data_IF_937864946189
#
_entry.id   IF_937864946189
#
_cell.length_a   1.000
_cell.length_b   1.000
_cell.length_c   1.000
_cell.angle_alpha   90.00
_cell.angle_beta   90.00
_cell.angle_gamma   90.00
#
_symmetry.space_group_name_H-M   'P 1'
#
loop_
_entity.id
_entity.type
_entity.pdbx_description
1 polymer ?
#
# COMPACT_ATOMS: atom_id res chain seq x y z
N UNK A 1 -3.84 -32.37 -27.93
CA UNK A 1 -4.18 -30.56 -28.33
C UNK A 1 -5.03 -30.26 -26.82
N UNK A 2 -5.83 -31.60 -26.49
CA UNK A 2 -6.66 -31.24 -25.48
C UNK A 2 -5.72 -30.28 -23.86
N UNK A 3 -4.83 -31.60 -23.96
CA UNK A 3 -3.66 -31.41 -22.57
C UNK A 3 -2.68 -30.15 -22.77
N UNK A 4 -2.24 -29.59 -23.74
CA UNK A 4 -1.70 -28.46 -24.23
C UNK A 4 -2.95 -27.10 -24.13
N UNK A 5 -3.98 -26.85 -24.31
CA UNK A 5 -4.78 -26.36 -23.99
C UNK A 5 -5.52 -26.08 -22.55
N UNK A 6 -5.33 -26.90 -21.64
CA UNK A 6 -5.83 -27.04 -19.84
C UNK A 6 -4.76 -26.42 -19.59
N UNK A 7 -3.17 -26.26 -20.51
CA UNK A 7 -2.26 -25.91 -19.48
C UNK A 7 -1.70 -24.53 -19.71
N UNK A 8 -1.94 -24.34 -21.11
CA UNK A 8 -2.03 -22.69 -21.46
C UNK A 8 -3.49 -21.88 -20.40
N UNK A 9 -4.85 -22.48 -20.33
CA UNK A 9 -5.80 -22.14 -19.03
C UNK A 9 -5.03 -22.01 -18.51
N UNK A 10 -4.51 -22.70 -17.68
CA UNK A 10 -3.87 -22.84 -16.21
C UNK A 10 -2.86 -21.77 -16.11
N UNK A 11 -1.86 -21.40 -17.04
CA UNK A 11 -1.16 -20.44 -17.10
C UNK A 11 -1.77 -18.77 -17.41
N UNK A 12 -2.83 -19.02 -18.06
CA UNK A 12 -3.37 -17.69 -18.29
C UNK A 12 -4.72 -17.42 -16.63
N UNK A 13 -5.12 -18.20 -16.35
CA UNK A 13 -5.71 -18.02 -14.74
C UNK A 13 -4.67 -17.89 -13.37
N UNK A 14 -3.18 -18.22 -13.45
CA UNK A 14 -1.98 -17.82 -12.83
C UNK A 14 -1.85 -16.06 -12.81
N UNK A 15 -2.08 -15.44 -14.07
CA UNK A 15 -1.46 -14.43 -14.67
C UNK A 15 -2.89 -13.26 -14.03
N UNK A 16 -4.07 -14.11 -13.54
CA UNK A 16 -5.18 -12.88 -12.91
C UNK A 16 -5.11 -13.15 -11.49
N UNK A 17 -4.23 -13.67 -10.80
CA UNK A 17 -4.31 -13.68 -9.31
C UNK A 17 -3.08 -12.85 -8.96
N UNK A 18 -2.53 -12.18 -9.35
CA UNK A 18 -1.28 -11.22 -8.67
C UNK A 18 -2.25 -10.17 -7.85
N UNK A 19 -1.91 -10.14 -6.53
CA UNK A 19 -2.22 -8.49 -6.09
C UNK A 19 -2.42 -7.46 -6.68
N UNK A 20 -2.86 -6.36 -6.71
CA UNK A 20 -3.49 -4.94 -7.23
C UNK A 20 -3.35 -3.89 -5.67
N UNK A 21 -2.44 -3.16 -5.54
CA UNK A 21 -2.71 -2.02 -5.11
C UNK A 21 -2.57 -0.82 -5.60
N UNK A 22 -3.78 0.23 -5.73
CA UNK A 22 -3.94 1.07 -6.37
C UNK A 22 -4.11 2.20 -5.12
N UNK A 23 -2.42 2.98 -5.20
CA UNK A 23 -2.04 3.89 -4.25
C UNK A 23 -2.92 5.57 -4.68
N UNK A 24 -3.16 5.98 -3.40
CA UNK A 24 -3.24 7.72 -3.49
C UNK A 24 -2.73 8.61 -2.66
N UNK A 25 -2.02 9.28 -2.95
CA UNK A 25 -1.18 10.66 -2.23
C UNK A 25 -2.17 11.88 -2.50
N UNK A 26 -2.60 12.33 -1.02
CA UNK A 26 -3.15 13.47 -0.82
C UNK A 26 -3.02 14.41 -0.46
N UNK A 27 -2.99 15.90 -0.63
CA UNK A 27 -3.08 16.79 -0.21
C UNK A 27 -3.76 16.96 0.64
N UNK A 28 -4.49 16.77 2.02
CA UNK A 28 -5.05 17.49 2.80
C UNK A 28 -4.69 18.91 3.40
N UNK A 29 -4.87 19.48 3.57
CA UNK A 29 -4.71 20.49 4.78
C UNK A 29 -4.13 19.99 6.36
N UNK A 30 -3.50 20.55 6.58
CA UNK A 30 -2.80 20.08 8.02
C UNK A 30 -3.85 20.47 9.31
N UNK A 31 -4.83 21.62 9.07
CA UNK A 31 -5.79 21.92 9.63
C UNK A 31 -6.59 20.51 9.73
N UNK A 32 -7.14 20.47 9.02
CA UNK A 32 -7.85 19.23 8.76
C UNK A 32 -8.15 17.92 8.80
N UNK A 33 -6.24 17.35 8.74
CA UNK A 33 -6.09 16.57 9.12
C UNK A 33 -6.44 14.74 10.20
N UNK A 34 -7.01 15.41 11.08
CA UNK A 34 -7.40 14.59 12.31
C UNK A 34 -8.91 14.63 11.90
N UNK A 35 -9.44 15.14 11.44
CA UNK A 35 -10.79 14.79 10.69
C UNK A 35 -11.05 14.10 9.55
N UNK A 36 -9.71 14.07 8.53
CA UNK A 36 -9.79 13.38 7.64
C UNK A 36 -9.55 11.99 8.21
N UNK A 37 -8.67 12.00 8.88
CA UNK A 37 -8.43 10.55 9.24
C UNK A 37 -9.80 9.61 10.26
N UNK A 38 -10.46 10.40 11.21
CA UNK A 38 -11.60 10.07 11.67
C UNK A 38 -12.99 9.86 10.32
N UNK A 39 -12.92 10.26 9.84
CA UNK A 39 -14.35 10.25 8.38
C UNK A 39 -13.54 9.55 7.33
N UNK A 40 -12.03 9.27 7.59
CA UNK A 40 -11.52 8.18 6.51
C UNK A 40 -11.91 6.69 6.99
N UNK A 41 -11.87 6.25 8.74
CA UNK A 41 -12.31 5.55 9.12
C UNK A 41 -13.27 5.37 9.05
N UNK A 42 -14.34 6.03 9.28
CA UNK A 42 -15.75 5.86 9.25
C UNK A 42 -16.88 5.43 8.01
N UNK A 43 -16.07 6.13 6.91
CA UNK A 43 -16.45 6.05 5.59
C UNK A 43 -16.35 4.33 4.96
N UNK A 44 -14.96 3.85 5.58
CA UNK A 44 -14.33 2.71 4.93
C UNK A 44 -14.98 1.84 5.95
N UNK A 45 -15.46 1.88 6.97
CA UNK A 45 -16.35 0.99 7.72
C UNK A 45 -17.97 1.13 7.28
N UNK A 46 -18.29 1.87 6.54
CA UNK A 46 -19.59 2.59 6.04
C UNK A 46 -19.55 1.79 4.80
N UNK A 47 -18.43 1.86 4.21
CA UNK A 47 -18.21 0.81 2.55
C UNK A 47 -18.30 -0.66 3.07
N UNK A 48 -17.56 -1.38 3.45
CA UNK A 48 -17.48 -2.10 4.28
C UNK A 48 -18.49 -2.95 4.57
N UNK A 49 -19.74 -2.04 5.26
CA UNK A 49 -20.74 -2.46 5.81
C UNK A 49 -22.00 -3.18 4.67
N UNK A 50 -22.28 -4.38 4.69
CA UNK A 50 -23.76 -5.04 3.90
C UNK A 50 -23.12 -5.38 2.81
N UNK A 51 -22.13 -5.61 2.07
CA UNK A 51 -21.96 -6.41 1.00
C UNK A 51 -20.54 -7.33 1.06
N UNK A 52 -21.01 -8.61 0.72
CA UNK A 52 -20.22 -9.99 0.63
C UNK A 52 -19.30 -9.48 -0.79
N UNK A 53 -19.70 -8.25 -1.92
CA UNK A 53 -19.35 -8.76 -3.32
C UNK A 53 -18.24 -7.51 -3.28
N UNK A 54 -17.88 -7.04 -1.67
CA UNK A 54 -16.95 -6.00 -1.96
C UNK A 54 -15.61 -6.27 -2.33
N UNK A 55 -15.40 -5.75 -3.71
CA UNK A 55 -13.98 -6.09 -4.46
C UNK A 55 -12.63 -5.74 -3.89
N UNK A 56 -12.64 -4.40 -3.15
CA UNK A 56 -11.64 -4.54 -2.25
C UNK A 56 -11.56 -5.38 -0.76
N UNK A 57 -9.75 -5.34 -1.15
CA UNK A 57 -9.97 -6.53 0.05
C UNK A 57 -8.99 -5.93 1.29
N UNK A 58 -8.48 -5.05 0.95
CA UNK A 58 -8.17 -4.02 1.98
C UNK A 58 -7.97 -2.69 1.91
N UNK A 59 -8.09 -1.47 3.04
CA UNK A 59 -7.35 -0.66 2.89
C UNK A 59 -6.01 -0.09 3.77
N UNK A 60 -5.16 1.04 3.16
CA UNK A 60 -4.07 1.15 4.54
C UNK A 60 -3.82 2.46 4.58
N UNK A 61 -3.89 3.20 5.82
CA UNK A 61 -3.20 5.01 5.30
C UNK A 61 -2.15 5.33 6.21
N UNK A 62 -1.86 5.93 6.09
CA UNK A 62 -0.04 6.16 6.43
C UNK A 62 -0.63 7.64 6.30
N UNK A 63 0.09 8.46 7.05
CA UNK A 63 0.95 10.17 7.24
C UNK A 63 2.37 10.08 6.69
N UNK A 64 2.44 11.10 5.86
CA UNK A 64 3.55 11.66 5.42
C UNK A 64 4.43 12.14 6.79
N UNK A 65 6.00 11.51 6.55
CA UNK A 65 6.86 12.33 7.65
C UNK A 65 8.07 13.05 6.96
N UNK A 66 8.80 12.62 5.92
CA UNK A 66 9.97 13.20 5.27
C UNK A 66 9.47 12.17 4.01
N UNK A 67 10.18 13.36 3.04
CA UNK A 67 10.70 12.68 1.67
C UNK A 67 9.31 13.09 0.47
N UNK A 68 8.30 13.25 0.62
CA UNK A 68 7.36 14.19 -0.13
C UNK A 68 6.82 15.64 0.18
N UNK A 69 5.37 16.29 -0.75
CA UNK A 69 4.81 17.00 -0.45
C UNK A 69 3.19 17.19 -0.08
N UNK A 70 2.87 15.36 -0.08
CA UNK A 70 2.06 15.17 0.28
C UNK A 70 1.55 14.99 1.74
N UNK A 71 0.27 15.26 2.18
CA UNK A 71 -0.05 14.90 3.68
C UNK A 71 -0.55 13.05 4.15
N UNK A 72 -1.12 12.83 2.88
CA UNK A 72 -1.32 11.05 3.12
C UNK A 72 -1.38 10.09 2.04
N UNK A 73 -1.11 9.10 2.20
CA UNK A 73 -0.42 7.76 1.45
C UNK A 73 -1.86 6.66 1.98
N UNK A 74 -2.93 6.64 0.44
CA UNK A 74 -4.27 5.61 1.02
C UNK A 74 -3.70 4.58 -0.03
N UNK A 75 -3.94 3.46 0.44
CA UNK A 75 -3.34 1.92 -0.46
C UNK A 75 -4.79 1.16 -0.31
N UNK A 76 -5.71 0.95 -1.55
CA UNK A 76 -6.60 -0.26 -1.81
C UNK A 76 -5.69 -1.22 -2.43
N UNK A 77 -5.85 -2.18 -1.66
CA UNK A 77 -5.46 -3.61 -2.15
C UNK A 77 -6.98 -4.30 -2.71
N UNK A 78 -6.47 -5.11 -4.16
CA UNK A 78 -7.41 -5.44 -4.92
C UNK A 78 -6.78 -7.26 -5.10
N UNK A 79 -7.56 -8.45 -4.78
CA UNK A 79 -7.42 -9.42 -5.36
C UNK A 79 -6.68 -9.78 -6.92
N UNK A 80 -6.68 -9.20 -8.02
CA UNK A 80 -6.45 -9.20 -9.12
C UNK A 80 -7.29 -7.72 -9.79
N UNK A 81 -6.27 -7.25 -11.35
CA UNK A 81 -6.69 -6.57 -11.59
C UNK A 81 -8.42 -6.33 -12.22
N UNK A 82 -8.80 -7.52 -12.58
CA UNK A 82 -10.51 -7.52 -12.64
C UNK A 82 -11.14 -7.12 -11.64
N UNK A 83 -11.45 -7.07 -10.28
CA UNK A 83 -11.14 -6.82 -9.15
C UNK A 83 -11.58 -5.78 -9.20
N UNK A 84 -10.04 -4.86 -9.09
CA UNK A 84 -9.56 -3.08 -9.74
C UNK A 84 -10.51 -2.59 -10.58
N UNK A 85 -10.31 -3.00 -11.77
CA UNK A 85 -11.07 -2.52 -12.99
C UNK A 85 -12.85 -2.59 -12.80
N UNK A 86 -13.59 -3.60 -11.82
CA UNK A 86 -14.87 -3.80 -11.44
C UNK A 86 -15.29 -3.45 -10.67
N UNK A 87 -13.57 -2.77 -9.55
CA UNK A 87 -14.61 -2.04 -7.99
C UNK A 87 -15.17 -0.71 -9.15
N UNK A 88 -16.80 -0.88 -8.18
CA UNK A 88 -17.69 0.29 -8.41
C UNK A 88 -17.38 1.60 -7.75
N UNK A 89 -17.53 2.55 -8.35
CA UNK A 89 -17.16 3.65 -7.68
C UNK A 89 -17.32 3.54 -6.00
N UNK A 90 -16.45 3.64 -5.64
CA UNK A 90 -16.42 3.96 -3.76
C UNK A 90 -17.44 4.78 -3.51
N UNK A 91 -18.14 5.75 -3.85
CA UNK A 91 -18.92 6.41 -3.39
C UNK A 91 -20.79 5.90 -3.71
N UNK A 92 -20.12 5.44 -4.97
CA UNK A 92 -21.74 4.57 -5.04
C UNK A 92 -22.23 3.28 -4.11
N UNK A 93 -21.28 2.87 -3.57
CA UNK A 93 -21.62 1.56 -2.53
C UNK A 93 -21.64 2.47 -1.02
N UNK A 94 -20.89 3.29 -0.47
CA UNK A 94 -20.83 4.32 0.08
C UNK A 94 -22.62 5.13 0.83
N UNK A 95 -22.79 5.42 -0.20
CA UNK A 95 -24.41 5.86 -0.57
C UNK A 95 -25.10 5.34 -0.01
N UNK A 96 -25.30 3.89 -0.79
CA UNK A 96 -25.91 2.81 -1.26
C UNK A 96 -26.09 2.37 0.39
N UNK A 97 -25.05 2.49 1.30
CA UNK A 97 -25.39 1.49 2.33
C UNK A 97 -25.54 2.87 3.56
N UNK A 98 -25.39 4.07 3.20
CA UNK A 98 -26.25 5.15 4.13
C UNK A 98 -27.63 4.89 4.02
N UNK A 99 -28.26 4.88 2.60
CA UNK A 99 -29.43 4.62 2.32
C UNK A 99 -30.45 3.51 2.94
N UNK A 100 -29.70 2.66 2.92
CA UNK A 100 -29.95 1.45 3.88
C UNK A 100 -29.44 0.74 5.17
N UNK A 101 -29.41 2.13 6.02
CA UNK A 101 -28.94 1.76 7.03
C UNK A 101 -30.43 2.80 8.30
N UNK A 102 -31.13 1.85 9.48
CA UNK A 102 -32.07 2.04 9.72
C UNK A 102 -31.62 3.26 11.13
N UNK A 103 -31.64 4.27 10.32
CA UNK A 103 -31.82 5.88 11.06
C UNK A 103 -32.42 6.71 10.86
N UNK A 104 -32.50 7.69 11.10
CA UNK A 104 -33.62 8.58 10.42
C UNK A 104 -33.53 9.82 8.89
N UNK A 105 -33.83 10.04 8.58
CA UNK A 105 -33.87 10.85 7.34
C UNK A 105 -32.79 12.07 7.66
N UNK A 106 -32.81 12.90 8.52
CA UNK A 106 -32.16 13.74 8.69
C UNK A 106 -30.80 13.00 9.07
N UNK A 107 -30.69 11.71 9.50
CA UNK A 107 -29.13 11.06 10.24
C UNK A 107 -28.13 10.85 8.91
N UNK A 108 -29.03 10.23 7.73
CA UNK A 108 -28.89 9.88 6.85
C UNK A 108 -28.44 10.52 6.04
N UNK A 109 -28.89 12.30 5.95
CA UNK A 109 -28.27 13.43 4.92
C UNK A 109 -27.41 14.04 5.80
N UNK A 110 -27.13 13.74 7.19
CA UNK A 110 -26.03 14.38 7.62
C UNK A 110 -25.13 13.67 7.24
N UNK A 111 -25.04 12.31 7.27
CA UNK A 111 -23.94 11.12 6.94
C UNK A 111 -23.30 11.64 5.45
N UNK A 112 -24.20 11.94 4.59
CA UNK A 112 -23.79 12.48 3.01
C UNK A 112 -23.95 13.52 2.55
N UNK A 113 -23.67 14.34 3.53
CA UNK A 113 -23.15 15.79 3.44
C UNK A 113 -21.70 15.95 4.07
N UNK A 114 -21.47 14.94 5.50
CA UNK A 114 -20.08 14.41 5.68
C UNK A 114 -19.59 13.88 4.56
N UNK A 115 -20.05 12.80 3.82
CA UNK A 115 -19.46 11.92 2.93
C UNK A 115 -19.01 12.57 2.10
N UNK A 116 -19.97 13.75 1.56
CA UNK A 116 -19.65 15.33 0.33
C UNK A 116 -18.07 15.45 0.87
N UNK A 117 -18.13 16.11 2.30
CA UNK A 117 -16.84 16.52 2.55
C UNK A 117 -15.25 16.00 2.86
N UNK A 118 -15.73 14.89 3.19
CA UNK A 118 -14.59 13.50 3.17
C UNK A 118 -14.14 13.36 1.31
N UNK A 119 -15.16 13.10 0.14
CA UNK A 119 -14.56 12.81 -0.74
C UNK A 119 -14.13 14.27 -1.54
N UNK A 120 -14.60 15.30 -1.30
CA UNK A 120 -13.90 16.87 -1.65
C UNK A 120 -12.37 16.41 -1.11
N UNK A 121 -12.02 16.46 0.21
CA UNK A 121 -10.70 16.06 0.84
C UNK A 121 -9.97 15.20 0.07
N UNK A 122 -10.08 14.35 -0.34
CA UNK A 122 -9.78 12.94 -1.25
C UNK A 122 -9.18 13.32 -2.49
N UNK A 123 -10.34 14.01 -3.11
CA UNK A 123 -10.48 14.34 -4.54
C UNK A 123 -9.56 15.71 -4.80
N UNK A 124 -9.48 16.62 -3.88
CA UNK A 124 -8.48 17.70 -3.83
C UNK A 124 -7.00 17.47 -4.15
N UNK A 125 -6.31 17.74 -5.05
CA UNK A 125 -4.68 17.24 -5.29
C UNK A 125 -4.09 15.66 -4.88
N UNK A 126 -5.35 14.30 -5.35
CA UNK A 126 -4.43 13.15 -5.51
C UNK A 126 -3.96 12.88 -7.04
N UNK A 127 -2.77 12.36 -6.52
CA UNK A 127 -2.36 11.53 -7.47
C UNK A 127 -2.37 10.05 -7.68
N UNK A 128 -2.77 9.39 -8.47
CA UNK A 128 -3.03 7.52 -8.60
C UNK A 128 -1.69 6.53 -9.21
N UNK A 129 -1.84 6.09 -8.89
CA UNK A 129 -1.18 4.87 -9.45
C UNK A 129 -1.59 3.36 -9.08
N UNK A 130 -1.47 2.63 -10.49
CA UNK A 130 -1.80 0.98 -10.26
C UNK A 130 -0.38 1.17 -9.79
N UNK A 131 -0.21 -0.52 -8.98
CA UNK A 131 0.93 -1.20 -8.33
C UNK A 131 0.95 -2.77 -8.65
N UNK A 132 1.68 -3.67 -9.40
CA UNK A 132 1.32 -4.97 -8.57
C UNK A 132 2.66 -5.80 -7.77
N UNK A 133 1.85 -6.69 -6.98
CA UNK A 133 3.03 -7.30 -5.86
C UNK A 133 4.15 -8.04 -6.72
N UNK A 134 5.20 -8.21 -5.88
CA UNK A 134 6.20 -9.52 -6.45
C UNK A 134 5.79 -10.07 -5.24
N UNK A 135 5.07 -11.00 -4.99
CA UNK A 135 4.57 -11.93 -4.47
C UNK A 135 5.89 -12.91 -3.63
N UNK A 136 6.34 -13.44 -4.99
CA UNK A 136 7.58 -14.28 -4.46
C UNK A 136 8.90 -13.62 -3.77
N UNK A 137 8.85 -12.11 -3.53
CA UNK A 137 9.80 -11.36 -2.71
C UNK A 137 9.36 -10.84 -1.99
N UNK A 138 7.79 -10.96 -1.42
CA UNK A 138 7.20 -10.65 0.11
C UNK A 138 8.18 -11.29 1.19
N UNK A 139 8.61 -10.37 2.06
CA UNK A 139 8.88 -10.67 3.59
C UNK A 139 8.02 -10.22 4.36
N UNK A 140 7.72 -11.20 5.33
CA UNK A 140 6.79 -10.87 6.57
C UNK A 140 7.36 -11.53 7.54
N UNK A 141 7.84 -11.09 9.12
CA UNK A 141 8.68 -11.75 10.01
C UNK A 141 7.47 -12.71 10.63
N UNK A 142 8.15 -13.83 11.04
CA UNK A 142 7.58 -14.97 11.30
C UNK A 142 6.27 -14.29 12.80
N UNK A 143 7.05 -13.33 13.40
CA UNK A 143 5.83 -12.72 14.83
C UNK A 143 4.80 -11.99 14.30
N UNK A 144 3.95 -12.03 14.76
CA UNK A 144 2.48 -11.04 14.06
C UNK A 144 2.42 -9.98 14.56
N UNK A 145 2.57 -8.90 13.67
CA UNK A 145 2.83 -7.45 13.10
C UNK A 145 1.12 -6.68 13.96
N UNK A 146 1.35 -6.36 14.86
CA UNK A 146 0.60 -5.50 15.44
C UNK A 146 -0.21 -4.33 14.77
N UNK A 147 -1.22 -4.65 13.61
CA UNK A 147 -1.71 -3.23 13.15
C UNK A 147 -2.67 -2.38 14.21
N UNK A 148 -2.66 -2.37 15.54
CA UNK A 148 -3.51 -1.51 16.67
C UNK A 148 -2.19 -0.67 17.00
N UNK A 149 -0.82 -0.26 16.33
CA UNK A 149 -0.09 0.70 16.82
C UNK A 149 0.28 0.89 15.72
N UNK A 150 1.07 2.05 15.70
CA UNK A 150 1.79 3.18 14.89
C UNK A 150 3.31 2.39 14.39
N UNK A 151 3.65 2.28 13.25
CA UNK A 151 4.61 1.80 12.34
C UNK A 151 5.49 2.92 11.61
N UNK A 152 6.66 2.31 11.22
CA UNK A 152 7.40 3.82 10.32
C UNK A 152 7.74 3.08 9.35
N UNK A 153 7.21 3.40 8.10
CA UNK A 153 7.10 2.78 6.72
C UNK A 153 7.92 3.63 5.65
N UNK A 154 8.74 2.75 4.89
CA UNK A 154 9.61 3.69 4.23
C UNK A 154 9.34 3.08 2.55
N UNK A 155 8.94 4.17 1.97
CA UNK A 155 8.93 3.69 0.88
C UNK A 155 9.76 4.01 0.05
N UNK A 156 10.78 3.21 -0.68
CA UNK A 156 11.83 3.30 -1.38
C UNK A 156 11.60 2.79 -2.86
N UNK A 157 11.89 4.16 -3.68
CA UNK A 157 11.24 4.26 -5.25
C UNK A 157 12.61 3.97 -6.12
N UNK A 158 12.70 3.61 -7.18
CA UNK A 158 13.89 3.37 -8.40
C UNK A 158 13.24 3.38 -9.43
N UNK A 159 14.08 3.99 -10.60
CA UNK A 159 13.29 3.79 -11.90
C UNK A 159 14.27 3.41 -12.85
N UNK A 160 14.98 1.83 -12.72
CA UNK A 160 15.89 1.59 -13.74
C UNK A 160 14.96 1.90 -14.53
N UNK A 161 15.89 1.45 -16.00
CA UNK A 161 15.66 1.63 -17.52
C UNK A 161 14.98 0.19 -17.75
N UNK A 162 14.21 0.22 -18.36
CA UNK A 162 13.42 -0.99 -18.89
C UNK A 162 14.26 -2.48 -19.34
N UNK A 163 15.28 -1.84 -19.55
CA UNK A 163 16.51 -2.76 -20.09
C UNK A 163 17.05 -3.99 -18.80
N UNK A 164 17.13 -2.90 -17.93
CA UNK A 164 18.13 -3.10 -17.20
C UNK A 164 17.12 -3.45 -15.40
N UNK A 165 16.01 -3.54 -15.78
CA UNK A 165 14.95 -4.05 -14.82
C UNK A 165 14.96 -5.14 -13.76
N UNK A 166 15.00 -6.23 -14.40
CA UNK A 166 15.31 -7.56 -14.03
C UNK A 166 16.49 -7.81 -13.42
N UNK A 167 17.89 -6.97 -14.16
CA UNK A 167 19.00 -7.42 -13.51
C UNK A 167 18.81 -6.12 -11.69
N UNK A 168 18.35 -5.08 -12.06
CA UNK A 168 17.91 -4.19 -10.74
C UNK A 168 17.17 -5.10 -9.81
N UNK A 169 16.20 -5.68 -9.75
CA UNK A 169 15.10 -6.46 -9.22
C UNK A 169 16.12 -7.62 -8.58
N UNK A 170 16.95 -8.34 -9.24
CA UNK A 170 17.90 -9.36 -8.56
C UNK A 170 19.12 -9.24 -7.83
N UNK A 171 19.64 -7.70 -7.75
CA UNK A 171 20.78 -7.27 -7.44
C UNK A 171 20.02 -6.72 -6.19
N UNK A 172 18.66 -5.98 -6.25
CA UNK A 172 18.05 -5.15 -5.06
C UNK A 172 17.59 -6.73 -4.30
N UNK A 173 17.48 -7.51 -4.46
CA UNK A 173 16.85 -8.80 -3.89
C UNK A 173 18.11 -9.33 -3.61
N UNK A 174 19.25 -9.72 -3.65
CA UNK A 174 20.59 -9.96 -2.82
C UNK A 174 20.96 -9.20 -1.92
N UNK A 175 21.13 -7.99 -2.50
CA UNK A 175 21.69 -6.32 -1.04
C UNK A 175 21.08 -6.33 -0.31
N UNK A 176 20.08 -5.19 -0.90
CA UNK A 176 18.74 -4.31 0.08
C UNK A 176 18.22 -5.37 1.14
N UNK A 177 17.20 -6.12 0.09
CA UNK A 177 16.08 -7.04 1.00
C UNK A 177 17.02 -7.80 1.63
N UNK A 178 17.57 -8.58 1.17
CA UNK A 178 18.34 -9.95 2.04
C UNK A 178 19.36 -9.17 3.10
N UNK A 179 19.64 -8.15 3.12
CA UNK A 179 20.57 -7.20 4.46
C UNK A 179 19.37 -6.98 5.47
N UNK A 180 18.41 -6.35 4.90
CA UNK A 180 17.53 -5.67 5.85
C UNK A 180 16.66 -6.91 6.75
N UNK A 181 16.54 -8.25 6.03
CA UNK A 181 16.07 -9.64 6.79
C UNK A 181 17.22 -10.04 7.68
N UNK A 182 18.17 -9.93 7.00
CA UNK A 182 19.57 -10.78 8.10
C UNK A 182 19.94 -9.51 9.36
N UNK A 183 19.52 -7.85 9.18
CA UNK A 183 19.65 -7.63 10.44
C UNK A 183 18.05 -7.47 11.34
N UNK A 184 17.23 -8.25 10.86
CA UNK A 184 16.12 -8.33 11.62
C UNK A 184 15.60 -7.32 12.18
N UNK A 185 15.77 -5.64 11.59
CA UNK A 185 15.22 -4.80 12.21
C UNK A 185 13.07 -4.87 11.22
N UNK A 186 13.35 -5.25 10.21
CA UNK A 186 12.16 -4.90 9.29
C UNK A 186 11.35 -5.91 9.56
N UNK A 187 9.70 -5.56 9.93
CA UNK A 187 8.90 -6.35 10.09
C UNK A 187 7.94 -6.75 8.90
N UNK A 188 8.43 -6.17 7.49
CA UNK A 188 8.06 -6.78 6.48
C UNK A 188 8.57 -5.81 5.12
N UNK A 189 8.53 -6.35 4.44
CA UNK A 189 9.24 -5.82 3.47
C UNK A 189 8.49 -6.66 1.69
N UNK A 190 7.39 -5.12 1.01
CA UNK A 190 6.69 -5.50 0.35
C UNK A 190 7.05 -4.77 -0.76
N UNK A 191 7.85 -5.27 -2.15
CA UNK A 191 8.30 -5.12 -3.68
C UNK A 191 7.10 -4.88 -4.43
N UNK A 192 6.53 -3.87 -5.15
CA UNK A 192 5.58 -3.46 -5.84
C UNK A 192 6.45 -2.85 -7.39
N UNK A 193 5.60 -3.68 -8.44
CA UNK A 193 5.88 -3.01 -9.82
C UNK A 193 5.05 -2.07 -10.65
N UNK A 194 5.25 -0.72 -10.68
CA UNK A 194 4.40 -0.51 -11.60
C UNK A 194 3.91 -0.64 -12.44
N UNK A 195 2.10 -0.46 -12.80
CA UNK A 195 1.21 -0.59 -13.70
C UNK A 195 0.44 -0.10 -14.72
N UNK A 196 0.32 1.13 -14.08
CA UNK A 196 -0.35 2.16 -14.22
C UNK A 196 -0.03 3.47 -13.82
N UNK A 197 -0.14 4.84 -13.96
CA UNK A 197 0.27 6.01 -13.71
C UNK A 197 1.44 6.52 -13.81
N UNK A 198 1.91 7.49 -13.10
CA UNK A 198 2.88 8.52 -13.68
C UNK A 198 4.02 8.47 -12.07
N UNK A 199 4.66 7.08 -12.12
CA UNK A 199 5.87 6.95 -11.11
C UNK A 199 6.64 6.26 -11.44
N UNK A 200 7.70 5.59 -10.25
CA UNK A 200 8.72 4.85 -10.18
C UNK A 200 8.56 3.24 -10.90
N UNK A 201 9.15 2.74 -11.70
CA UNK A 201 8.78 1.72 -12.06
C UNK A 201 9.16 0.51 -10.69
N UNK A 202 9.68 0.57 -9.90
CA UNK A 202 9.96 -0.10 -8.93
C UNK A 202 9.65 0.64 -7.38
N UNK A 203 8.89 -0.14 -6.09
CA UNK A 203 8.81 0.20 -5.43
C UNK A 203 9.05 -0.65 -4.19
N UNK A 204 9.66 -0.85 -2.93
CA UNK A 204 9.47 -1.36 -2.20
C UNK A 204 8.75 -0.42 -0.26
N UNK A 205 8.17 -1.09 0.15
CA UNK A 205 7.83 -0.81 1.13
C UNK A 205 8.15 -1.41 2.70
N UNK A 206 9.08 -1.03 3.05
CA UNK A 206 9.95 -1.75 4.49
C UNK A 206 9.34 -1.05 5.64
N UNK A 207 8.64 -1.88 6.46
CA UNK A 207 8.04 -1.65 7.90
C UNK A 207 9.17 -2.10 8.70
N UNK A 208 8.71 -1.05 9.79
CA UNK A 208 9.75 -1.08 11.16
C UNK A 208 8.51 -0.77 12.01
N UNK A 209 8.78 -1.06 13.62
CA UNK A 209 7.96 -1.31 14.62
C UNK A 209 8.38 -0.11 15.42
N UNK A 210 9.43 0.56 14.97
CA UNK A 210 9.96 2.26 15.58
C UNK A 210 10.67 3.03 14.56
N UNK A 211 10.78 3.99 15.13
CA UNK A 211 11.95 4.81 14.60
C UNK A 211 13.72 4.41 15.18
N UNK A 212 13.53 3.53 16.50
CA UNK A 212 14.85 3.23 16.43
C UNK A 212 15.34 2.06 15.88
N UNK A 213 13.85 1.35 15.63
CA UNK A 213 14.11 -0.22 14.64
C UNK A 213 14.74 0.14 13.24
N UNK A 214 14.00 1.52 12.71
CA UNK A 214 14.70 2.25 11.27
C UNK A 214 15.72 2.72 11.29
N UNK A 215 16.52 3.29 12.75
CA UNK A 215 17.76 3.44 12.50
C UNK A 215 18.77 3.01 12.85
N UNK A 216 18.29 1.96 13.74
CA UNK A 216 19.68 0.62 13.59
C UNK A 216 19.57 -0.11 11.97
N UNK A 217 18.75 -0.35 11.70
CA UNK A 217 18.76 -0.61 10.21
C UNK A 217 19.58 0.27 8.78
N UNK A 218 19.34 1.70 9.70
CA UNK A 218 20.02 2.48 8.18
C UNK A 218 21.38 2.35 8.66
N UNK A 219 21.55 2.62 10.49
CA UNK A 219 23.26 2.62 10.88
C UNK A 219 24.06 1.37 10.36
N UNK A 220 23.08 0.40 10.18
CA UNK A 220 23.86 -1.08 9.95
C UNK A 220 24.32 -1.33 8.40
N UNK A 221 23.67 -0.56 7.98
CA UNK A 221 24.07 -0.25 6.33
C UNK A 221 24.91 0.28 6.07
N UNK A 222 25.16 1.66 7.06
CA UNK A 222 26.06 2.77 6.24
C UNK A 222 27.39 1.84 6.78
N UNK A 223 27.42 1.35 8.16
CA UNK A 223 28.61 0.49 9.09
C UNK A 223 29.19 -0.88 8.12
N UNK A 224 28.36 -1.06 6.92
CA UNK A 224 28.50 -2.44 6.06
C UNK A 224 29.71 -2.35 4.89
N UNK A 225 30.46 -1.37 5.78
CA UNK A 225 31.78 -0.88 4.66
C UNK A 225 31.63 -0.66 3.06
N UNK A 226 32.63 -0.85 2.35
CA UNK A 226 32.72 -0.47 1.10
C UNK A 226 31.40 -1.00 0.42
N UNK A 227 30.89 -0.60 -0.63
CA UNK A 227 29.54 -1.83 -1.37
C UNK A 227 30.67 -2.10 -2.03
N UNK A 228 30.06 -3.46 -2.06
CA UNK A 228 30.95 -4.59 -3.00
C UNK A 228 29.88 -4.54 -4.70
N UNK A 229 30.48 -5.25 -5.48
CA UNK A 229 30.18 -4.57 -7.05
C UNK A 229 28.98 -5.13 -7.42
N UNK A 230 28.43 -5.89 -6.75
CA UNK A 230 26.58 -6.12 -7.18
C UNK A 230 25.98 -4.73 -6.69
N UNK A 231 26.19 -4.37 -5.32
CA UNK A 231 25.48 -2.88 -4.52
C UNK A 231 26.03 -2.02 -5.97
N UNK A 232 27.32 -1.48 -6.09
CA UNK A 232 27.61 -0.64 -7.28
C UNK A 232 26.78 -0.38 -8.43
N UNK A 233 26.52 -2.07 -9.10
CA UNK A 233 25.72 -2.61 -10.31
C UNK A 233 24.64 -1.56 -9.81
N UNK A 234 24.03 -2.20 -8.93
CA UNK A 234 22.61 -2.01 -8.39
C UNK A 234 21.93 -0.37 -8.88
N UNK A 235 23.18 -0.01 -8.22
CA UNK A 235 22.98 1.95 -7.83
C UNK A 235 23.47 2.46 -9.16
N UNK A 236 24.32 1.98 -10.18
CA UNK A 236 24.76 2.32 -11.55
C UNK A 236 23.39 2.22 -12.06
N UNK A 237 22.45 1.29 -11.90
CA UNK A 237 21.12 1.02 -12.82
C UNK A 237 19.85 1.50 -12.44
N UNK A 238 19.74 1.84 -11.34
CA UNK A 238 18.85 2.21 -10.54
C UNK A 238 18.01 3.42 -11.14
N UNK A 239 18.69 3.88 -11.90
CA UNK A 239 17.86 5.48 -11.99
C UNK A 239 17.72 6.39 -10.87
N UNK A 240 16.87 7.39 -11.27
CA UNK A 240 16.15 8.04 -10.34
C UNK A 240 15.73 7.10 -8.92
N UNK A 241 15.82 8.04 -7.92
CA UNK A 241 16.18 7.31 -6.44
C UNK A 241 15.21 8.28 -5.60
N UNK A 242 14.00 7.72 -5.04
CA UNK A 242 13.84 8.66 -3.85
C UNK A 242 13.26 7.88 -2.62
N UNK A 243 13.26 8.32 -1.61
CA UNK A 243 12.87 7.90 -0.29
C UNK A 243 11.61 8.42 0.85
N UNK A 244 10.51 7.50 0.31
CA UNK A 244 9.29 8.47 1.40
C UNK A 244 9.15 7.32 2.92
N UNK A 245 9.20 8.26 3.89
CA UNK A 245 9.30 7.96 5.41
C UNK A 245 7.68 8.72 5.64
N UNK A 246 7.27 7.04 5.75
CA UNK A 246 5.59 7.72 6.31
C UNK A 246 5.30 7.03 8.00
N UNK A 247 4.57 7.38 8.39
CA UNK A 247 4.04 6.75 9.90
C UNK A 247 2.38 5.85 9.53
N UNK A 248 2.37 4.52 9.79
CA UNK A 248 1.22 3.34 9.63
C UNK A 248 0.13 4.37 10.60
N UNK A 249 -0.83 4.97 9.70
CA UNK A 249 -2.40 5.24 10.65
C UNK A 249 -3.36 4.57 11.19
N UNK A 250 -3.39 3.18 10.37
CA UNK A 250 -4.64 1.96 10.42
C UNK A 250 -5.06 1.49 9.02
N UNK A 251 -6.02 0.55 9.22
CA UNK A 251 -6.06 -0.31 8.13
C UNK A 251 -7.62 -1.24 8.44
N UNK A 252 -7.84 -2.08 7.94
CA UNK A 252 -8.88 -2.88 7.19
C UNK A 252 -8.48 -4.54 8.01
N UNK A 253 -7.10 -4.71 8.24
CA UNK A 253 -6.60 -5.80 8.36
C UNK A 253 -6.60 -6.11 10.08
N UNK A 254 -6.80 -7.37 10.17
CA UNK A 254 -6.74 -7.70 11.73
C UNK A 254 -5.37 -8.75 11.65
N UNK A 255 -4.90 -9.01 12.86
CA UNK A 255 -3.60 -9.59 13.16
C UNK A 255 -4.25 -11.32 12.90
N UNK A 256 -2.54 -11.55 12.64
CA UNK A 256 -2.39 -12.88 11.41
C UNK A 256 -2.77 -12.56 9.74
N UNK A 257 -2.64 -11.53 9.40
CA UNK A 257 -2.95 -11.32 7.99
C UNK A 257 -4.37 -11.83 7.43
N UNK A 258 -5.67 -11.66 8.21
CA UNK A 258 -7.00 -12.03 7.66
C UNK A 258 -7.77 -10.49 7.58
N UNK A 259 -8.05 -10.25 6.30
CA UNK A 259 -8.79 -8.85 6.29
C UNK A 259 -9.86 -9.01 7.10
N UNK A 260 -9.99 -7.79 7.71
CA UNK A 260 -11.27 -7.14 8.67
C UNK A 260 -12.21 -6.23 7.69
N UNK A 261 -13.74 -6.52 8.10
CA UNK A 261 -14.49 -5.28 7.20
C UNK A 261 -13.96 -4.34 8.10
N UNK A 262 -13.35 -4.20 9.42
CA UNK A 262 -13.84 -2.73 10.09
C UNK A 262 -12.29 -1.88 10.02
N UNK A 263 -12.37 -0.86 9.92
CA UNK A 263 -11.15 -0.02 9.67
C UNK A 263 -10.63 0.32 10.97
N UNK A 264 -9.28 -0.46 11.70
CA UNK A 264 -8.64 0.09 12.86
C UNK A 264 -7.30 1.41 12.88
N UNK A 265 -7.58 2.23 13.83
CA UNK A 265 -7.18 3.29 13.72
C UNK A 265 -5.57 2.58 14.84
N UNK A 266 -4.25 2.99 14.24
CA UNK A 266 -3.18 2.92 14.83
C UNK A 266 -3.15 3.81 15.99
N UNK A 267 -2.42 3.43 17.30
CA UNK A 267 -2.67 4.62 18.19
C UNK A 267 -0.38 4.73 18.91
#
# INVERSE_FOLDING_TARGET
>A
MKKLLLLTLFISLNSFAQEIHSFYTLDVPRSKANDFVKMHKKFIDIYFMGSEDNKMASTWLFSHTYGSDFTFKVIEVYPNIIAQASAVNYGVEVNKNIDNMDISYDEKKMLKDEWSTYFQLFLEGHDDEIRVTFDDQIFITENDIDFSKKHIVVFNESNPKWKDRREYISLWNKSTRQSSIDLGEALAIVPTGHYSGSSYTFQAAFWYSSWESFLVNQKSLENSGPMNDDQKRMWDISGNHKDEITTFLGCTWASKGIPSKTFTIAE
#
